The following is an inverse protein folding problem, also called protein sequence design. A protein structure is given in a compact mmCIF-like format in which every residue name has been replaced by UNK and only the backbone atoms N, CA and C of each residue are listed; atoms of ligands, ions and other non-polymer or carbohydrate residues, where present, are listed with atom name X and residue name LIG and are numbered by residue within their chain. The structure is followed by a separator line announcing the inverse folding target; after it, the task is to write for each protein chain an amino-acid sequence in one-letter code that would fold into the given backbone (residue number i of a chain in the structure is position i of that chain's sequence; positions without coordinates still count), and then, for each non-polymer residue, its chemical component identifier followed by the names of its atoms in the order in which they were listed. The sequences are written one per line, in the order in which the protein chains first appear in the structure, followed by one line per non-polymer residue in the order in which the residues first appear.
data_IF_371646955032
#
_entry.id   IF_371646955032
#
_cell.length_a   1.000
_cell.length_b   1.000
_cell.length_c   1.000
_cell.angle_alpha   90.00
_cell.angle_beta   90.00
_cell.angle_gamma   90.00
#
_symmetry.space_group_name_H-M   'P 1'
#
loop_
_entity.id
_entity.type
_entity.pdbx_description
1 polymer ?
#
# COMPACT_ATOMS: atom_id res chain seq x y z
N UNK A 1 24.26 6.34 17.24
CA UNK A 1 23.38 7.50 16.37
C UNK A 1 22.87 6.29 14.84
N UNK A 2 21.82 5.92 14.97
CA UNK A 2 21.55 4.91 13.50
C UNK A 2 21.62 5.87 12.73
N UNK A 3 22.10 5.53 11.32
CA UNK A 3 22.26 6.00 10.29
C UNK A 3 20.94 6.84 9.36
N UNK A 4 20.87 7.86 8.96
CA UNK A 4 19.65 8.24 9.12
C UNK A 4 19.10 7.38 8.09
N UNK A 5 17.74 7.22 8.32
CA UNK A 5 16.90 6.77 6.81
C UNK A 5 17.10 7.02 5.66
N UNK A 6 17.86 6.70 4.62
CA UNK A 6 17.72 7.55 3.69
C UNK A 6 17.00 6.76 2.29
N UNK A 7 16.42 7.51 1.41
CA UNK A 7 15.43 7.21 0.25
C UNK A 7 16.07 7.84 -0.96
N UNK A 8 17.60 7.74 -1.68
CA UNK A 8 17.70 8.49 -2.83
C UNK A 8 16.49 8.30 -3.63
N UNK A 9 16.81 9.78 -4.62
CA UNK A 9 16.04 8.74 -6.04
C UNK A 9 16.38 7.58 -6.98
N UNK A 10 15.25 7.54 -7.14
CA UNK A 10 15.68 6.10 -7.86
C UNK A 10 16.75 5.98 -9.11
N UNK A 11 17.39 4.94 -9.87
CA UNK A 11 18.30 5.55 -11.08
C UNK A 11 17.71 4.24 -11.83
N UNK A 12 17.57 5.07 -13.13
CA UNK A 12 16.89 4.85 -14.47
C UNK A 12 17.91 4.77 -15.36
N UNK A 13 17.99 3.67 -15.67
CA UNK A 13 18.98 3.07 -17.21
C UNK A 13 18.25 2.51 -18.55
N UNK A 14 17.63 3.82 -19.13
CA UNK A 14 16.84 4.04 -19.94
C UNK A 14 17.05 2.85 -20.91
N UNK A 15 17.91 2.77 -21.54
CA UNK A 15 18.69 1.79 -22.61
C UNK A 15 18.43 0.14 -22.12
N UNK A 16 18.76 0.05 -20.75
CA UNK A 16 18.85 -1.20 -20.29
C UNK A 16 17.26 -1.72 -19.96
N UNK A 17 16.36 -0.80 -19.98
CA UNK A 17 14.91 -0.90 -19.48
C UNK A 17 14.88 -1.27 -17.72
N UNK A 18 15.82 -0.82 -16.72
CA UNK A 18 15.87 -0.78 -16.16
C UNK A 18 15.86 0.56 -15.17
N UNK A 19 15.11 0.11 -13.71
CA UNK A 19 14.93 1.01 -12.69
C UNK A 19 15.73 0.02 -11.50
N UNK A 20 16.47 1.38 -10.53
CA UNK A 20 16.78 0.34 -9.21
C UNK A 20 16.02 1.85 -8.04
N UNK A 21 15.43 0.79 -7.39
CA UNK A 21 15.15 1.41 -6.34
C UNK A 21 16.35 1.20 -4.81
N UNK A 22 17.13 1.62 -4.11
CA UNK A 22 17.71 1.80 -3.47
C UNK A 22 17.99 3.04 -2.13
N UNK A 23 18.39 2.39 -0.83
CA UNK A 23 18.22 3.37 0.07
C UNK A 23 18.40 2.20 1.40
N UNK A 24 18.59 2.70 2.91
CA UNK A 24 18.32 2.23 3.79
C UNK A 24 16.91 1.85 4.05
N UNK A 25 16.30 2.50 3.65
CA UNK A 25 14.67 2.63 4.09
C UNK A 25 13.75 1.90 3.02
N UNK A 26 14.34 1.19 2.22
CA UNK A 26 13.89 0.72 0.91
C UNK A 26 13.09 -1.03 1.58
N UNK A 27 11.79 -1.32 1.37
CA UNK A 27 11.31 -2.65 1.49
C UNK A 27 11.68 -3.43 0.64
N UNK A 28 11.98 -4.66 0.74
CA UNK A 28 12.61 -5.86 0.24
C UNK A 28 11.25 -6.35 -0.28
N UNK A 29 10.14 -6.10 0.71
CA UNK A 29 9.03 -6.72 0.32
C UNK A 29 8.22 -6.44 -0.33
N UNK A 30 8.70 -4.88 -1.08
CA UNK A 30 7.68 -4.65 -2.62
C UNK A 30 8.26 -5.45 -3.76
N UNK A 31 10.07 -5.71 -3.59
CA UNK A 31 10.08 -6.54 -4.84
C UNK A 31 9.75 -8.17 -5.18
N UNK A 32 9.98 -8.66 -3.68
CA UNK A 32 9.02 -9.54 -3.46
C UNK A 32 7.58 -9.86 -4.11
N UNK A 33 6.51 -8.85 -3.50
CA UNK A 33 5.21 -8.33 -3.69
C UNK A 33 5.10 -8.35 -5.81
N UNK A 34 5.80 -8.21 -5.77
CA UNK A 34 6.13 -8.02 -7.11
C UNK A 34 6.43 -8.86 -7.99
N UNK A 35 7.46 -9.39 -7.59
CA UNK A 35 7.46 -10.71 -8.11
C UNK A 35 6.69 -11.69 -8.14
N UNK A 36 5.86 -12.06 -6.90
CA UNK A 36 4.52 -13.06 -6.25
C UNK A 36 3.27 -12.66 -7.33
N UNK A 37 3.05 -11.43 -7.28
CA UNK A 37 1.69 -10.87 -8.28
C UNK A 37 1.83 -11.61 -9.66
N UNK A 38 3.31 -11.05 -10.23
CA UNK A 38 3.57 -11.78 -11.94
C UNK A 38 3.72 -13.31 -11.76
N UNK A 39 4.34 -14.19 -10.90
CA UNK A 39 3.89 -15.26 -11.18
C UNK A 39 2.23 -15.87 -10.60
N UNK A 40 1.72 -15.03 -9.99
CA UNK A 40 0.28 -16.39 -9.50
C UNK A 40 -0.64 -15.66 -10.60
N UNK A 41 -0.46 -14.10 -10.66
CA UNK A 41 -1.58 -13.57 -11.55
C UNK A 41 -1.64 -13.40 -12.58
N UNK A 42 -0.52 -13.96 -13.62
CA UNK A 42 -0.37 -13.91 -14.71
C UNK A 42 -0.35 -12.98 -15.88
N UNK A 43 -0.67 -12.02 -15.37
CA UNK A 43 -0.86 -10.57 -16.33
C UNK A 43 -2.13 -10.37 -16.37
N UNK A 44 -3.05 -10.40 -15.23
CA UNK A 44 -4.51 -10.12 -14.79
C UNK A 44 -4.05 -8.68 -14.04
N UNK A 45 -3.44 -8.27 -13.14
CA UNK A 45 -2.74 -7.18 -13.01
C UNK A 45 -1.10 -6.77 -13.33
N UNK A 46 -0.94 -5.87 -14.32
CA UNK A 46 0.35 -5.49 -15.20
C UNK A 46 1.17 -4.81 -14.06
N UNK A 47 2.44 -5.31 -13.46
CA UNK A 47 3.41 -4.78 -12.62
C UNK A 47 4.89 -4.69 -13.55
N UNK A 48 5.52 -4.08 -13.08
CA UNK A 48 7.35 -4.31 -13.28
C UNK A 48 7.19 -5.27 -12.98
N UNK A 49 8.20 -6.07 -13.96
CA UNK A 49 8.90 -7.40 -14.28
C UNK A 49 10.23 -7.08 -12.84
N UNK A 50 10.52 -7.76 -11.88
CA UNK A 50 11.62 -8.06 -11.07
C UNK A 50 13.02 -8.98 -11.08
N UNK A 51 13.89 -8.24 -11.61
CA UNK A 51 15.15 -8.88 -11.80
C UNK A 51 16.11 -9.54 -11.19
N UNK A 52 15.59 -8.42 -9.58
CA UNK A 52 16.48 -9.42 -8.47
C UNK A 52 16.35 -7.95 -7.26
N UNK A 53 16.44 -8.35 -6.43
CA UNK A 53 17.08 -7.57 -5.08
C UNK A 53 18.42 -8.23 -3.79
N UNK A 54 18.61 -7.23 -2.97
CA UNK A 54 19.69 -7.65 -2.26
C UNK A 54 19.79 -6.60 -1.12
N UNK A 55 20.88 -7.35 -0.37
CA UNK A 55 20.65 -6.08 0.70
C UNK A 55 22.21 -6.09 1.01
N UNK A 56 23.02 -4.81 0.46
CA UNK A 56 24.44 -4.81 1.05
C UNK A 56 24.71 -4.07 2.07
N UNK A 57 25.86 -4.39 3.15
CA UNK A 57 25.96 -3.58 4.39
C UNK A 57 24.28 -2.81 4.87
N UNK A 58 23.45 -1.78 5.37
CA UNK A 58 22.65 -0.99 5.26
C UNK A 58 21.78 -0.58 4.03
N UNK A 59 22.35 -1.06 3.03
CA UNK A 59 21.64 -0.34 1.83
C UNK A 59 21.10 -1.67 0.89
N UNK A 60 19.88 -1.51 0.98
CA UNK A 60 19.17 -2.66 0.29
C UNK A 60 18.51 -1.60 -1.22
N UNK A 61 18.63 -2.82 -1.83
CA UNK A 61 18.36 -2.72 -3.61
C UNK A 61 17.43 -3.64 -4.23
N UNK A 62 16.43 -2.46 -4.97
CA UNK A 62 15.39 -3.64 -5.97
C UNK A 62 15.71 -3.44 -7.41
N UNK A 63 15.96 -4.26 -8.00
CA UNK A 63 16.61 -4.11 -9.22
C UNK A 63 15.15 -4.62 -10.47
N UNK A 64 14.21 -3.83 -10.67
CA UNK A 64 12.77 -3.55 -11.68
C UNK A 64 12.66 -3.35 -13.41
N UNK A 65 12.06 -3.97 -13.94
CA UNK A 65 11.84 -3.39 -15.62
C UNK A 65 11.31 -1.52 -15.01
N UNK A 66 11.97 -1.08 -16.05
CA UNK A 66 11.74 0.47 -16.43
C UNK A 66 10.67 0.76 -17.16
N UNK A 67 9.42 0.90 -16.98
CA UNK A 67 8.07 0.65 -17.12
C UNK A 67 8.07 1.81 -18.51
N UNK A 68 8.19 1.87 -19.45
CA UNK A 68 8.35 3.76 -20.40
C UNK A 68 7.19 3.86 -21.00
N UNK A 69 6.32 4.70 -19.88
CA UNK A 69 5.02 5.68 -19.97
C UNK A 69 4.81 6.73 -19.02
N UNK A 70 4.11 7.34 -18.64
CA UNK A 70 3.59 8.32 -18.19
C UNK A 70 2.90 7.77 -16.44
N UNK A 71 2.67 8.66 -15.41
CA UNK A 71 1.71 8.67 -14.38
C UNK A 71 0.52 8.82 -15.11
N UNK A 72 -0.63 8.09 -14.88
CA UNK A 72 -2.12 8.70 -14.90
C UNK A 72 -2.12 9.63 -14.59
N UNK A 73 -1.60 10.27 -13.05
CA UNK A 73 -1.78 11.71 -12.93
C UNK A 73 -1.37 12.37 -13.62
N UNK A 74 -0.13 12.45 -14.56
CA UNK A 74 0.19 13.69 -15.75
C UNK A 74 -0.42 13.45 -16.72
N UNK A 75 -1.09 12.39 -17.34
CA UNK A 75 -2.20 12.19 -17.83
C UNK A 75 -3.59 13.01 -17.75
N UNK A 76 -4.31 12.55 -17.28
CA UNK A 76 -5.35 12.69 -16.21
C UNK A 76 -6.43 14.05 -16.41
N UNK A 77 -5.34 15.25 -16.37
CA UNK A 77 -5.72 16.52 -16.99
C UNK A 77 -6.43 16.73 -18.75
N UNK A 78 -5.74 15.80 -19.69
CA UNK A 78 -5.74 15.66 -20.77
C UNK A 78 -6.57 14.61 -21.72
N UNK A 79 -6.80 13.85 -20.63
CA UNK A 79 -7.88 12.38 -21.05
C UNK A 79 -9.37 13.12 -21.02
N UNK A 80 -9.55 13.10 -22.30
CA UNK A 80 -11.20 12.35 -22.60
C UNK A 80 -12.23 12.12 -21.30
N UNK A 81 -13.31 12.15 -21.18
CA UNK A 81 -14.18 11.64 -20.79
C UNK A 81 -14.35 10.10 -20.53
N UNK A 82 -14.51 9.66 -21.98
CA UNK A 82 -14.50 8.27 -22.05
C UNK A 82 -13.61 7.59 -21.58
N UNK A 83 -12.09 8.33 -21.98
CA UNK A 83 -10.94 7.58 -21.75
C UNK A 83 -10.91 7.31 -20.19
N UNK A 84 -11.67 8.23 -19.46
CA UNK A 84 -11.18 8.56 -17.99
C UNK A 84 -11.54 6.78 -17.40
N UNK A 85 -13.29 6.94 -18.09
CA UNK A 85 -14.01 5.73 -17.40
C UNK A 85 -13.89 4.19 -18.26
N UNK A 86 -12.75 4.53 -18.88
CA UNK A 86 -11.81 3.01 -19.64
C UNK A 86 -10.88 2.67 -18.84
N UNK A 87 -10.28 3.56 -17.82
CA UNK A 87 -9.42 3.44 -16.79
C UNK A 87 -9.70 3.32 -15.75
N UNK A 88 -9.49 1.92 -15.17
CA UNK A 88 -9.87 1.15 -14.28
C UNK A 88 -8.43 0.00 -13.60
N UNK A 89 -7.78 0.39 -12.90
CA UNK A 89 -6.58 -0.50 -12.70
C UNK A 89 -7.56 -1.55 -12.28
N UNK A 90 -7.12 -2.93 -12.41
CA UNK A 90 -7.95 -3.90 -11.36
C UNK A 90 -6.91 -4.67 -10.22
N UNK A 91 -7.51 -4.27 -9.36
CA UNK A 91 -7.11 -4.72 -8.00
C UNK A 91 -7.15 -6.33 -7.41
N UNK A 92 -6.50 -6.91 -6.92
CA UNK A 92 -6.11 -8.06 -6.35
C UNK A 92 -7.27 -8.86 -5.43
N UNK A 93 -8.04 -9.68 -5.93
CA UNK A 93 -8.62 -10.55 -4.80
C UNK A 93 -8.46 -11.82 -5.01
N UNK A 94 -7.83 -12.19 -5.42
CA UNK A 94 -7.59 -13.86 -6.23
C UNK A 94 -6.26 -14.24 -5.05
N UNK A 95 -5.47 -13.10 -4.51
CA UNK A 95 -4.24 -13.56 -3.20
C UNK A 95 -4.77 -14.11 -2.20
N UNK A 96 -5.21 -14.95 -1.75
CA UNK A 96 -5.53 -15.64 -0.69
C UNK A 96 -4.49 -16.08 0.38
N UNK A 97 -4.76 -15.02 1.37
CA UNK A 97 -3.63 -15.59 2.37
C UNK A 97 -4.77 -15.94 3.67
N UNK A 98 -4.26 -16.94 4.59
CA UNK A 98 -5.15 -17.16 5.89
C UNK A 98 -4.51 -16.14 6.93
N UNK A 99 -4.06 -15.29 6.60
CA UNK A 99 -3.75 -14.33 8.14
C UNK A 99 -3.21 -12.90 7.44
N UNK A 100 -3.19 -11.68 7.99
CA UNK A 100 -2.81 -10.16 7.79
C UNK A 100 -1.44 -10.68 7.75
N UNK A 101 -0.77 -9.37 6.70
CA UNK A 101 0.34 -9.13 6.54
C UNK A 101 1.06 -9.19 5.61
N UNK A 102 2.64 -8.68 5.02
CA UNK A 102 3.28 -8.68 3.60
C UNK A 102 2.98 -9.78 3.18
N UNK A 103 3.67 -10.14 1.86
CA UNK A 103 3.99 -10.70 0.66
C UNK A 103 4.57 -12.27 1.40
N UNK A 104 5.20 -11.34 2.14
CA UNK A 104 6.35 -12.15 3.37
C UNK A 104 6.35 -12.76 4.87
N UNK A 105 5.11 -12.69 4.63
CA UNK A 105 4.05 -13.54 6.22
C UNK A 105 4.55 -12.17 7.33
N UNK A 106 5.48 -10.98 7.04
CA UNK A 106 5.80 -10.29 7.89
C UNK A 106 4.73 -9.17 8.08
N UNK A 107 5.25 -8.03 9.77
CA UNK A 107 4.44 -6.75 9.63
C UNK A 107 4.32 -6.14 8.01
N UNK A 108 2.96 -5.97 8.56
CA UNK A 108 2.50 -4.79 7.31
C UNK A 108 3.18 -3.48 7.27
N UNK A 109 3.85 -2.59 6.31
CA UNK A 109 4.17 -1.15 6.24
C UNK A 109 3.05 -0.46 5.72
N UNK A 110 2.65 0.33 6.10
CA UNK A 110 1.54 1.40 5.91
C UNK A 110 1.92 3.15 6.62
N UNK A 111 2.36 3.89 5.72
CA UNK A 111 2.89 5.26 6.38
C UNK A 111 1.44 5.90 6.94
N UNK A 112 0.58 5.58 6.83
CA UNK A 112 -0.51 6.19 7.92
C UNK A 112 -0.29 5.57 9.02
N UNK A 113 0.60 4.46 9.84
CA UNK A 113 0.64 4.22 10.97
C UNK A 113 2.00 5.53 11.42
N UNK A 114 1.88 5.70 12.56
CA UNK A 114 3.26 6.40 12.81
C UNK A 114 4.44 5.66 13.00
N UNK A 115 5.48 6.51 12.72
CA UNK A 115 7.05 5.60 12.65
C UNK A 115 7.19 4.57 13.44
N UNK A 116 7.74 4.98 14.91
CA UNK A 116 7.34 4.28 15.82
C UNK A 116 7.21 2.81 16.21
N UNK A 117 5.66 2.59 15.38
CA UNK A 117 4.84 1.21 15.07
C UNK A 117 4.66 0.85 14.13
N UNK A 118 5.11 1.21 13.41
CA UNK A 118 5.19 0.70 11.98
C UNK A 118 5.48 -0.60 11.72
N UNK A 119 7.05 -0.89 12.57
CA UNK A 119 7.64 -2.35 12.69
C UNK A 119 6.40 -3.36 13.22
N UNK A 120 5.34 -3.28 14.26
CA UNK A 120 4.75 -3.85 14.75
C UNK A 120 3.38 -4.71 13.97
N UNK A 121 3.04 -3.81 13.21
CA UNK A 121 1.57 -3.61 12.60
C UNK A 121 1.38 -5.56 11.91
N UNK A 122 1.24 -6.54 12.47
CA UNK A 122 0.69 -7.67 12.63
C UNK A 122 2.30 -8.71 12.15
N UNK A 123 2.34 -10.30 11.58
CA UNK A 123 0.94 -10.62 11.18
C UNK A 123 -0.20 -10.69 12.20
N UNK A 124 -1.17 -10.85 11.60
CA UNK A 124 -2.85 -11.09 12.80
C UNK A 124 -3.36 -12.45 11.78
N UNK A 125 -3.81 -13.38 13.05
CA UNK A 125 -4.83 -14.50 12.39
C UNK A 125 -5.96 -13.76 11.62
N UNK A 126 -6.85 -12.53 12.12
CA UNK A 126 -8.40 -12.62 12.01
C UNK A 126 -8.16 -11.02 11.85
N UNK A 127 -9.12 -10.37 11.72
CA UNK A 127 -9.45 -8.62 11.38
C UNK A 127 -9.84 -8.05 12.98
N UNK A 128 -10.22 -8.87 13.59
CA UNK A 128 -10.36 -8.19 15.10
C UNK A 128 -9.39 -7.72 15.42
N UNK A 129 -8.20 -8.46 15.65
CA UNK A 129 -6.89 -8.15 16.43
C UNK A 129 -5.82 -7.46 15.67
N UNK A 130 -6.54 -6.92 14.26
CA UNK A 130 -5.37 -5.86 13.26
C UNK A 130 -6.78 -4.71 13.88
N UNK A 131 -7.90 -4.56 14.10
CA UNK A 131 -8.62 -3.37 14.58
C UNK A 131 -8.02 -3.03 16.44
N UNK A 132 -8.25 -4.09 16.79
CA UNK A 132 -7.53 -4.31 18.29
C UNK A 132 -6.24 -3.26 18.60
N UNK A 133 -5.26 -3.60 17.43
CA UNK A 133 -4.15 -3.63 17.56
C UNK A 133 -4.30 -1.94 16.73
N UNK A 134 -4.91 -1.41 16.14
CA UNK A 134 -5.13 0.26 15.70
C UNK A 134 -6.10 0.89 16.83
N UNK A 135 -6.91 0.44 17.60
CA UNK A 135 -7.61 1.45 17.96
C UNK A 135 -6.48 1.51 19.56
N UNK A 136 -5.58 0.43 19.68
CA UNK A 136 -4.99 0.56 20.47
C UNK A 136 -3.35 2.03 20.65
N UNK A 137 -3.33 2.07 19.25
CA UNK A 137 -1.85 2.76 18.93
C UNK A 137 -2.10 4.19 19.83
N UNK A 138 -3.03 5.28 19.70
CA UNK A 138 -3.28 6.40 20.73
C UNK A 138 -3.01 6.21 22.23
N UNK A 139 -3.06 5.19 22.51
CA UNK A 139 -3.13 4.70 24.03
C UNK A 139 -1.64 4.30 24.07
N UNK A 140 -0.82 3.69 23.33
CA UNK A 140 0.61 3.56 24.16
C UNK A 140 1.61 4.21 23.95
N UNK A 141 1.47 5.96 24.05
CA UNK A 141 1.65 6.63 24.60
C UNK A 141 1.61 6.99 25.95
N UNK A 142 0.30 6.67 26.66
CA UNK A 142 0.29 6.91 27.83
C UNK A 142 0.93 6.19 29.16
N UNK A 143 1.05 6.80 30.38
CA UNK A 143 1.74 5.76 31.45
C UNK A 143 0.53 4.64 31.89
N UNK A 144 -0.38 4.71 31.20
CA UNK A 144 -1.33 3.67 31.85
C UNK A 144 -2.42 3.51 30.73
N UNK A 145 -2.10 2.44 29.39
CA UNK A 145 -2.64 2.69 28.36
C UNK A 145 -3.95 1.48 28.76
N UNK A 146 -4.28 0.68 29.36
CA UNK A 146 -5.38 -0.46 29.65
C UNK A 146 -6.64 0.59 30.62
N UNK A 147 -5.93 1.61 31.87
CA UNK A 147 -7.05 2.70 32.53
C UNK A 147 -8.21 2.76 30.84
N UNK A 148 -7.63 3.46 30.01
CA UNK A 148 -7.90 4.11 29.16
C UNK A 148 -9.26 3.26 28.47
N UNK A 149 -10.81 3.85 28.76
CA UNK A 149 -11.90 3.14 27.86
C UNK A 149 -11.93 2.93 26.26
N UNK A 150 -12.28 1.55 25.96
CA UNK A 150 -12.72 1.55 25.10
C UNK A 150 -13.34 3.05 24.00
N UNK A 151 -12.47 3.29 22.85
CA UNK A 151 -13.41 4.54 22.23
C UNK A 151 -14.71 4.32 21.71
N UNK A 152 -15.79 4.89 21.93
CA UNK A 152 -17.32 4.20 20.78
C UNK A 152 -16.89 4.10 19.24
N UNK A 153 -15.94 4.26 18.75
CA UNK A 153 -15.34 4.73 17.37
C UNK A 153 -15.44 2.99 16.97
N UNK A 154 -14.95 2.28 18.10
CA UNK A 154 -14.23 1.03 17.75
C UNK A 154 -15.25 0.19 17.42
N UNK A 155 -16.26 0.39 17.52
CA UNK A 155 -17.33 -0.42 17.13
C UNK A 155 -18.01 -0.24 15.95
N UNK A 156 -18.07 0.55 14.82
CA UNK A 156 -18.31 1.18 13.82
C UNK A 156 -16.64 0.15 12.79
N UNK A 157 -16.08 -0.94 13.45
CA UNK A 157 -15.31 -1.22 12.50
C UNK A 157 -15.40 -2.92 12.34
N UNK A 158 -15.71 -3.56 11.64
CA UNK A 158 -16.31 -4.65 11.23
C UNK A 158 -15.64 -5.87 11.90
N UNK A 159 -15.33 -6.33 12.69
CA UNK A 159 -14.76 -7.28 12.66
C UNK A 159 -14.93 -8.87 11.91
N UNK A 160 -15.84 -8.62 11.08
CA UNK A 160 -16.25 -10.38 10.18
C UNK A 160 -15.90 -9.55 8.64
N UNK A 161 -15.53 -8.47 8.80
CA UNK A 161 -15.13 -8.23 7.26
C UNK A 161 -14.11 -9.08 6.30
N UNK A 162 -14.05 -9.57 5.16
CA UNK A 162 -13.04 -10.43 4.55
C UNK A 162 -11.72 -10.02 4.71
N UNK A 163 -10.66 -10.48 4.81
CA UNK A 163 -9.36 -10.14 4.69
C UNK A 163 -9.13 -10.09 3.34
N UNK A 164 -8.40 -9.32 2.37
CA UNK A 164 -7.94 -8.53 1.04
C UNK A 164 -6.89 -8.34 0.95
N UNK A 165 -6.38 -8.95 -0.15
CA UNK A 165 -4.88 -7.94 -0.65
C UNK A 165 -4.65 -7.24 -1.08
N UNK A 166 -4.55 -5.84 -0.63
CA UNK A 166 -4.55 -4.59 -0.57
C UNK A 166 -3.48 -4.21 -1.24
N UNK A 167 -2.98 -2.91 -2.45
CA UNK A 167 -2.52 -2.37 -2.73
C UNK A 167 -1.76 -1.50 -1.68
N UNK A 168 -2.30 -0.57 -0.54
CA UNK A 168 -1.98 -0.35 0.34
C UNK A 168 -1.53 1.53 -0.09
N UNK A 169 -1.70 1.98 -1.16
CA UNK A 169 -0.88 3.12 -1.51
C UNK A 169 -1.63 3.44 -2.85
N UNK A 170 -2.76 3.11 -3.24
CA UNK A 170 -3.18 3.40 -4.63
C UNK A 170 -3.67 4.47 -5.30
N UNK A 171 -2.59 5.18 -6.08
CA UNK A 171 -3.56 6.14 -6.36
C UNK A 171 -3.27 6.83 -8.49
N UNK A 172 -3.19 7.79 -8.55
CA UNK A 172 -3.16 8.28 -9.81
C UNK A 172 -1.71 8.31 -10.46
N UNK A 173 -0.63 8.40 -9.46
CA UNK A 173 0.59 8.68 -9.76
C UNK A 173 1.33 7.40 -9.41
N UNK A 174 0.56 6.33 -8.81
CA UNK A 174 0.81 5.05 -8.67
C UNK A 174 0.36 4.03 -10.34
N UNK A 175 -0.21 4.71 -11.19
CA UNK A 175 -0.84 3.88 -12.05
C UNK A 175 0.20 4.64 -13.63
N UNK A 176 0.93 3.76 -14.40
CA UNK A 176 2.07 4.08 -15.13
C UNK A 176 1.06 4.07 -16.50
N UNK A 177 0.43 4.31 -17.56
CA UNK A 177 -0.12 4.44 -18.53
C UNK A 177 0.70 4.99 -20.44
N UNK A 178 0.23 3.95 -21.29
CA UNK A 178 0.46 5.25 -22.45
C UNK A 178 0.44 6.76 -22.55
N UNK A 179 1.72 7.06 -23.25
CA UNK A 179 1.76 8.70 -22.94
C UNK A 179 0.42 9.09 -24.11
N UNK A 180 -0.11 8.44 -25.36
CA UNK A 180 -0.97 9.35 -26.31
C UNK A 180 -2.07 7.88 -26.40
N UNK A 181 -3.37 8.14 -26.35
CA UNK A 181 -4.75 7.74 -27.22
C UNK A 181 -3.92 6.50 -28.22
N UNK A 182 -4.39 5.11 -28.31
CA UNK A 182 -5.57 5.02 -26.90
C UNK A 182 -5.16 4.61 -25.28
N UNK A 183 -5.56 5.40 -24.40
CA UNK A 183 -4.91 4.86 -23.06
C UNK A 183 -5.13 3.71 -22.65
N UNK A 184 -3.75 2.83 -22.45
CA UNK A 184 -3.22 1.66 -21.61
C UNK A 184 -2.62 1.66 -20.13
N UNK A 185 -3.06 0.83 -19.43
CA UNK A 185 -2.45 0.93 -18.31
C UNK A 185 -1.28 -0.16 -18.61
N UNK A 186 -0.13 0.39 -18.07
CA UNK A 186 1.11 -0.41 -18.48
C UNK A 186 1.96 -0.79 -17.40
N UNK A 187 1.25 -0.20 -16.43
CA UNK A 187 2.01 -1.18 -14.95
C UNK A 187 1.28 -0.35 -14.18
N UNK A 188 1.10 -1.04 -12.53
CA UNK A 188 0.60 -0.43 -11.09
C UNK A 188 1.91 -0.68 -10.62
N UNK A 189 2.51 0.75 -9.87
CA UNK A 189 3.90 0.21 -9.49
C UNK A 189 3.69 1.02 -7.63
N UNK A 190 4.74 1.07 -6.84
CA UNK A 190 4.87 0.76 -5.46
C UNK A 190 4.06 0.41 -4.64
N UNK A 191 4.52 -1.29 -4.93
CA UNK A 191 3.16 -2.10 -4.03
C UNK A 191 4.38 -2.22 -2.78
N UNK A 192 4.83 -0.86 -1.99
CA UNK A 192 5.76 -1.41 -0.46
C UNK A 192 4.74 -1.66 0.64
N UNK A 193 3.82 -0.52 0.05
CA UNK A 193 2.62 -0.72 1.58
C UNK A 193 1.59 -1.81 1.72
N UNK A 194 1.91 -2.86 0.39
CA UNK A 194 0.50 -3.69 -0.25
C UNK A 194 0.86 -4.91 0.91
N UNK A 195 -0.35 -5.86 1.15
CA UNK A 195 -0.31 -6.34 2.02
C UNK A 195 -1.90 -7.16 2.14
N UNK A 196 -2.12 -8.18 3.48
CA UNK A 196 -3.64 -8.64 3.55
C UNK A 196 -4.34 -7.95 4.57
N UNK A 197 -4.99 -6.92 4.16
CA UNK A 197 -5.94 -6.23 5.56
C UNK A 197 -7.30 -6.53 5.49
N UNK A 198 -8.46 -5.50 6.05
CA UNK A 198 -9.41 -5.31 5.80
C UNK A 198 -10.09 -5.22 4.55
N UNK A 199 -11.18 -5.94 3.99
CA UNK A 199 -11.51 -5.62 2.61
C UNK A 199 -11.64 -3.55 2.48
N UNK A 200 -11.79 -3.22 3.51
CA UNK A 200 -12.49 -1.58 3.10
C UNK A 200 -11.20 -0.77 3.06
N UNK A 201 -9.93 -1.56 3.36
CA UNK A 201 -8.73 -0.74 3.68
C UNK A 201 -7.94 0.02 2.58
N UNK A 202 -8.17 -0.45 1.06
CA UNK A 202 -8.23 0.58 0.32
C UNK A 202 -8.95 1.54 0.09
N UNK A 203 -10.05 1.52 -0.24
CA UNK A 203 -11.24 2.53 0.19
C UNK A 203 -10.80 3.64 0.90
N UNK A 204 -10.16 2.97 2.22
CA UNK A 204 -10.23 4.28 3.10
C UNK A 204 -8.93 5.16 2.80
N UNK A 205 -7.87 3.85 2.56
CA UNK A 205 -6.47 4.77 1.57
C UNK A 205 -7.07 6.13 0.61
N UNK A 206 -7.48 5.46 -0.38
CA UNK A 206 -8.31 6.28 -1.17
C UNK A 206 -8.89 7.66 -0.54
N UNK A 207 -10.08 7.32 0.14
CA UNK A 207 -10.47 8.40 0.56
C UNK A 207 -9.24 9.65 1.06
N UNK A 208 -8.35 9.25 2.26
CA UNK A 208 -7.22 10.01 2.75
C UNK A 208 -6.41 10.26 1.72
N UNK A 209 -6.17 10.06 0.34
CA UNK A 209 -5.39 10.85 -0.43
C UNK A 209 -6.34 11.79 -0.96
N UNK A 210 -7.06 11.26 -1.95
CA UNK A 210 -8.73 11.90 -2.40
C UNK A 210 -9.42 13.24 -1.87
N UNK A 211 -9.36 13.25 -0.82
CA UNK A 211 -10.30 14.25 0.16
C UNK A 211 -11.24 13.98 -0.56
N UNK A 212 -11.90 12.71 -0.93
CA UNK A 212 -13.17 13.06 -1.45
C UNK A 212 -14.16 11.61 -0.78
N UNK A 213 -15.15 11.62 -0.44
CA UNK A 213 -16.49 10.56 -0.09
C UNK A 213 -16.46 9.66 -0.68
N UNK A 214 -15.93 8.28 -0.83
CA UNK A 214 -16.14 7.17 -1.31
C UNK A 214 -17.20 5.97 -1.09
N UNK A 215 -18.30 6.23 -1.86
CA UNK A 215 -19.54 5.74 -1.88
C UNK A 215 -19.29 3.58 -1.50
N UNK A 216 -18.81 2.83 -0.57
CA UNK A 216 -18.78 1.85 -0.03
C UNK A 216 -19.43 1.46 0.89
N UNK A 217 -20.11 -0.10 0.99
CA UNK A 217 -20.56 -0.75 2.13
C UNK A 217 -19.96 -0.38 3.18
N UNK A 218 -18.41 0.36 3.44
CA UNK A 218 -18.11 0.22 4.73
C UNK A 218 -18.05 1.53 5.05
N UNK A 219 -19.12 2.67 4.60
CA UNK A 219 -18.79 4.32 4.94
C UNK A 219 -18.82 4.09 6.58
N UNK A 220 -19.46 3.79 7.14
CA UNK A 220 -19.09 3.63 8.49
C UNK A 220 -17.83 3.64 9.26
N UNK A 221 -16.71 3.36 8.54
CA UNK A 221 -15.43 2.42 8.81
C UNK A 221 -14.35 4.11 8.83
N UNK A 222 -14.67 4.75 8.29
CA UNK A 222 -13.92 6.19 7.53
C UNK A 222 -13.71 6.77 9.04
N UNK A 223 -14.75 7.55 9.82
CA UNK A 223 -14.70 8.19 11.09
C UNK A 223 -13.93 7.55 12.13
N UNK A 224 -13.54 6.00 12.17
CA UNK A 224 -12.52 5.35 13.19
C UNK A 224 -11.29 5.42 12.22
N UNK A 225 -11.34 4.96 10.93
CA UNK A 225 -9.92 4.70 10.54
C UNK A 225 -9.16 6.18 10.10
N UNK A 226 -9.50 7.10 10.00
CA UNK A 226 -9.29 8.83 10.33
C UNK A 226 -8.92 8.95 11.84
N UNK A 227 -9.82 8.26 12.90
CA UNK A 227 -9.03 8.91 14.05
C UNK A 227 -8.09 8.40 14.70
N UNK A 228 -8.10 6.88 14.10
CA UNK A 228 -7.13 5.91 14.95
C UNK A 228 -5.96 6.09 13.85
N UNK A 229 -5.49 5.96 13.13
CA UNK A 229 -4.58 7.05 12.30
C UNK A 229 -3.88 8.36 12.35
N UNK A 230 -4.65 9.03 12.43
CA UNK A 230 -4.43 10.42 12.85
C UNK A 230 -4.46 11.10 14.18
N UNK A 231 -4.64 10.16 15.19
CA UNK A 231 -4.51 10.34 17.00
C UNK A 231 -3.19 10.40 17.19
N UNK A 232 -2.09 9.47 16.03
CA UNK A 232 -0.82 9.86 16.38
C UNK A 232 0.36 10.58 16.02
N UNK A 233 -0.61 11.38 15.36
CA UNK A 233 0.18 12.58 15.06
C UNK A 233 0.45 11.77 13.31
N UNK A 234 0.87 12.42 12.16
CA UNK A 234 1.50 11.71 11.19
C UNK A 234 2.67 13.07 10.86
#
# INVERSE_FOLDING_TARGET
MAAPFVRPPPAIFKELGLFVKWGSSVQLSEAQCLYAIRQTLKGDVLVPEVYGWRTQGNEKYSYMEYVNGKSLEQIWPIMGHEDKAGISPRTEDNLSAPSTGNISKGPLYDRAFHVNYMHKVGPFAIIRDVHNWLTFLHRRPMSDPYSVPVEPFRHDLPDDCAIKFTHGDLHRSKIIVTPTPPYRILAVVDWEQSGWLSEYWESRKAQYYADREILDQFASTWGPWDYYTSAMGC
#
